data_IF_053815531000
#
_entry.id   IF_053815531000
#
_cell.length_a   1.000
_cell.length_b   1.000
_cell.length_c   1.000
_cell.angle_alpha   90.00
_cell.angle_beta   90.00
_cell.angle_gamma   90.00
#
_symmetry.space_group_name_H-M   'P 1'
#
loop_
_entity.id
_entity.type
_entity.pdbx_description
1 polymer ?
#
# COMPACT_ATOMS: atom_id res chain seq x y z
N UNK A 1 11.98 9.73 6.79
CA UNK A 1 11.47 8.89 5.86
C UNK A 1 10.04 9.01 6.47
N UNK A 2 9.42 8.53 4.55
CA UNK A 2 8.09 8.73 4.80
C UNK A 2 7.19 7.57 4.99
N UNK A 3 6.27 8.00 6.02
CA UNK A 3 5.58 6.88 5.80
C UNK A 3 3.76 7.04 5.05
N UNK A 4 3.62 5.91 4.18
CA UNK A 4 2.47 6.40 3.50
C UNK A 4 1.32 5.54 4.15
N UNK A 5 0.61 6.60 3.61
CA UNK A 5 -1.52 5.58 3.56
C UNK A 5 -1.99 5.03 2.36
N UNK A 6 -1.97 3.64 2.80
CA UNK A 6 -2.53 2.63 1.77
C UNK A 6 -3.75 2.60 1.43
N UNK A 7 -4.54 3.22 0.29
CA UNK A 7 -5.74 3.47 -0.58
C UNK A 7 -6.24 2.55 -1.15
N UNK A 8 -7.17 1.91 -1.23
CA UNK A 8 -8.05 0.84 -1.84
C UNK A 8 -9.75 1.72 -1.94
N UNK A 9 -10.16 1.76 -2.71
CA UNK A 9 -11.59 1.43 -2.98
C UNK A 9 -11.86 3.06 -2.47
N UNK A 10 -10.85 4.13 -2.58
CA UNK A 10 -11.09 5.38 -1.95
C UNK A 10 -11.25 5.33 -0.79
N UNK A 11 -10.32 4.55 0.20
CA UNK A 11 -10.48 4.38 1.77
C UNK A 11 -9.02 3.79 2.23
N UNK A 12 -8.73 4.37 3.13
CA UNK A 12 -7.53 4.19 3.92
C UNK A 12 -7.47 2.62 4.60
N UNK A 13 -6.55 1.70 4.02
CA UNK A 13 -6.89 0.42 4.31
C UNK A 13 -5.62 -0.04 5.12
N UNK A 14 -4.77 0.67 5.41
CA UNK A 14 -3.30 0.31 6.43
C UNK A 14 -2.25 2.08 6.13
N UNK A 15 -1.73 2.02 7.20
CA UNK A 15 -1.21 3.28 7.65
C UNK A 15 0.18 3.13 7.87
N UNK A 16 0.75 4.18 8.10
CA UNK A 16 2.72 4.41 7.96
C UNK A 16 3.49 2.84 7.48
N UNK A 17 2.77 2.84 6.20
CA UNK A 17 3.33 1.71 5.37
C UNK A 17 4.96 2.24 4.64
N UNK A 18 5.90 1.73 4.94
CA UNK A 18 7.39 2.11 4.48
C UNK A 18 7.61 1.56 3.38
N UNK A 19 7.31 0.15 3.13
CA UNK A 19 7.51 -1.17 1.96
C UNK A 19 6.42 -0.97 1.22
N UNK A 20 6.59 -1.72 0.32
CA UNK A 20 5.64 -2.18 -0.03
C UNK A 20 6.13 -3.00 -1.73
N UNK A 21 5.33 -4.59 -1.76
CA UNK A 21 5.80 -5.08 -2.97
C UNK A 21 5.15 -5.80 -3.40
N UNK A 22 5.18 -5.90 -4.96
CA UNK A 22 3.97 -6.12 -5.92
C UNK A 22 4.36 -7.41 -6.74
N UNK A 23 3.40 -8.34 -5.90
CA UNK A 23 4.14 -9.92 -6.91
C UNK A 23 2.83 -10.57 -7.43
N UNK A 24 2.90 -11.13 -8.57
CA UNK A 24 2.22 -11.93 -9.28
C UNK A 24 0.32 -10.71 -9.06
N UNK A 25 -0.46 -11.58 -8.36
CA UNK A 25 -1.52 -10.40 -8.27
C UNK A 25 -1.81 -10.03 -6.81
N UNK A 26 -0.64 -9.80 -5.71
CA UNK A 26 -1.00 -9.23 -4.80
C UNK A 26 -0.27 -8.10 -4.35
N UNK A 27 -0.32 -7.80 -3.46
CA UNK A 27 0.51 -6.08 -2.80
C UNK A 27 0.68 -6.60 -1.52
N UNK A 28 2.04 -7.00 -1.18
CA UNK A 28 2.58 -6.60 0.17
C UNK A 28 2.88 -5.92 1.15
N UNK A 29 2.16 -5.01 2.24
CA UNK A 29 2.96 -3.96 2.24
C UNK A 29 3.59 -4.01 3.95
N UNK A 30 4.35 -2.89 4.34
CA UNK A 30 4.77 -3.21 6.00
C UNK A 30 4.86 -1.76 6.77
N UNK A 31 4.39 -1.93 7.49
CA UNK A 31 4.39 -0.84 8.31
C UNK A 31 5.50 -0.36 9.29
N UNK A 32 5.65 0.44 9.74
CA UNK A 32 6.75 1.19 10.76
C UNK A 32 7.41 0.05 11.86
N UNK A 33 6.22 -0.41 12.51
CA UNK A 33 6.54 -1.21 13.16
C UNK A 33 6.85 -2.67 12.83
N UNK A 34 6.85 -2.82 11.73
CA UNK A 34 6.92 -4.31 10.67
C UNK A 34 5.81 -5.47 10.41
N UNK A 35 4.80 -5.05 11.13
CA UNK A 35 3.61 -5.74 10.93
C UNK A 35 3.69 -5.87 9.38
N UNK A 36 3.46 -7.03 8.67
CA UNK A 36 2.72 -7.41 7.47
C UNK A 36 1.33 -7.04 6.92
N UNK A 37 0.71 -6.79 5.78
CA UNK A 37 -0.73 -6.86 5.21
C UNK A 37 -0.63 -7.07 4.01
N UNK A 38 -1.33 -8.49 3.10
CA UNK A 38 -1.26 -9.05 2.25
C UNK A 38 -2.46 -8.59 1.47
N UNK A 39 -2.83 -7.75 0.63
CA UNK A 39 -3.83 -7.44 -0.19
C UNK A 39 -4.20 -8.39 -1.48
N UNK A 40 -4.41 -8.89 -1.44
CA UNK A 40 -4.93 -10.13 -2.49
C UNK A 40 -5.39 -10.04 -3.49
N UNK A 41 -5.04 -10.00 -4.81
CA UNK A 41 -5.98 -9.13 -6.23
C UNK A 41 -6.02 -8.19 -6.77
N UNK A 42 -4.81 -7.66 -6.00
CA UNK A 42 -4.36 -5.94 -6.24
C UNK A 42 -2.75 -5.72 -7.05
N UNK A 43 -3.84 -3.98 -7.37
CA UNK A 43 -1.84 -3.91 -7.83
C UNK A 43 -2.04 -2.45 -7.26
N UNK A 44 -0.72 -1.88 -7.50
CA UNK A 44 -0.30 -0.33 -7.31
C UNK A 44 -0.86 0.31 -8.31
N UNK A 45 -1.58 1.27 -8.03
CA UNK A 45 -2.12 2.00 -9.42
C UNK A 45 -1.68 3.36 -9.14
N UNK A 46 -0.97 3.86 -8.02
CA UNK A 46 -0.71 4.99 -7.98
C UNK A 46 0.47 5.35 -6.65
N UNK A 47 1.36 5.57 -7.06
CA UNK A 47 2.55 6.54 -5.50
C UNK A 47 2.40 7.92 -5.41
N UNK A 48 1.94 8.27 -4.83
CA UNK A 48 2.31 9.73 -4.98
C UNK A 48 3.33 10.24 -3.45
N UNK A 49 4.10 10.54 -3.72
CA UNK A 49 5.07 10.96 -2.28
C UNK A 49 4.68 12.34 -1.57
N UNK A 50 4.19 12.89 -2.79
CA UNK A 50 3.91 14.38 -1.51
C UNK A 50 2.64 14.30 -0.57
N UNK A 51 1.81 13.55 -1.26
CA UNK A 51 0.51 13.26 -0.16
C UNK A 51 1.07 11.88 0.53
N UNK A 52 1.78 11.17 0.29
CA UNK A 52 2.45 10.41 0.84
C UNK A 52 1.02 9.10 0.54
N UNK A 53 0.75 8.98 -0.40
CA UNK A 53 -0.76 7.97 -0.81
C UNK A 53 0.31 6.90 -2.16
N UNK A 54 -0.22 5.35 -1.38
CA UNK A 54 0.16 4.30 -1.53
C UNK A 54 -1.17 4.13 -2.38
N UNK A 55 -1.90 4.39 -3.50
CA UNK A 55 -2.82 3.93 -4.18
C UNK A 55 -3.43 2.41 -4.44
N UNK A 56 -3.85 1.88 -4.33
CA UNK A 56 -3.76 0.43 -5.09
C UNK A 56 -5.57 0.35 -5.56
N UNK A 57 -5.15 -1.22 -6.29
CA UNK A 57 -6.60 -1.30 -7.35
C UNK A 57 -6.76 -2.55 -7.55
N UNK A 58 -8.30 -2.94 -7.82
CA UNK A 58 -8.60 -4.30 -7.40
C UNK A 58 -8.29 -4.81 -8.92
N UNK A 59 -8.01 -5.74 -9.04
CA UNK A 59 -8.07 -6.38 -10.89
C UNK A 59 -9.23 -7.01 -11.21
#
# INVERSE_FOLDING_TARGET
MCEFNVILDGKTVFKDAVYAKSEENNVTVKDVLGELKVFKNCRIAEVDVNSTRLVLSNL
#
